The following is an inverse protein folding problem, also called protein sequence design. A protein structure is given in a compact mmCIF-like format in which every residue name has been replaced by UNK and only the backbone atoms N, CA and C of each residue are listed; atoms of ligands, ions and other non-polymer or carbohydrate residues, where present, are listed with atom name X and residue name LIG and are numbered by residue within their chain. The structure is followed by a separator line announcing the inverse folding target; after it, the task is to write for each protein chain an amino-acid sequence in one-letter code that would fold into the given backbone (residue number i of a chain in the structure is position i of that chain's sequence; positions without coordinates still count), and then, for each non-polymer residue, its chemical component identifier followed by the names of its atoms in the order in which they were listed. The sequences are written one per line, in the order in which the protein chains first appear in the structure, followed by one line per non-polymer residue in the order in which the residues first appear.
data_IF_290780485272
#
_entry.id   IF_290780485272
#
_cell.length_a   1.000
_cell.length_b   1.000
_cell.length_c   1.000
_cell.angle_alpha   90.00
_cell.angle_beta   90.00
_cell.angle_gamma   90.00
#
_symmetry.space_group_name_H-M   'P 1'
#
loop_
_entity.id
_entity.type
_entity.pdbx_description
1 polymer ?
#
# COMPACT_ATOMS: atom_id res chain seq x y z
N UNK A 1 21.58 8.02 -18.34
CA UNK A 1 20.61 7.23 -16.92
C UNK A 1 20.98 5.75 -16.97
N UNK A 2 22.21 5.40 -16.01
CA UNK A 2 22.77 4.13 -16.15
C UNK A 2 21.65 3.10 -15.29
N UNK A 3 21.65 2.16 -15.93
CA UNK A 3 20.19 1.23 -15.65
C UNK A 3 21.11 0.46 -14.70
N UNK A 4 20.20 0.97 -13.47
CA UNK A 4 20.17 0.17 -12.30
C UNK A 4 20.42 -1.61 -12.35
N UNK A 5 21.16 -2.20 -12.26
CA UNK A 5 21.32 -3.75 -12.52
C UNK A 5 21.22 -4.28 -11.08
N UNK A 6 20.05 -4.43 -11.48
CA UNK A 6 19.29 -5.18 -9.85
C UNK A 6 20.49 -6.80 -9.54
N UNK A 7 21.14 -6.30 -8.59
CA UNK A 7 21.69 -7.29 -7.97
C UNK A 7 21.43 -8.21 -8.08
N UNK A 8 22.20 -9.42 -8.29
CA UNK A 8 22.13 -11.53 -9.02
C UNK A 8 21.63 -11.84 -7.76
N UNK A 9 21.82 -10.67 -5.96
CA UNK A 9 21.55 -11.82 -4.69
C UNK A 9 20.00 -10.75 -4.09
N UNK A 10 19.17 -9.67 -4.69
CA UNK A 10 18.22 -9.20 -4.81
C UNK A 10 17.23 -9.83 -5.31
N UNK A 11 17.42 -10.61 -6.71
CA UNK A 11 16.91 -11.62 -7.40
C UNK A 11 16.48 -12.97 -7.02
N UNK A 12 17.39 -13.00 -6.16
CA UNK A 12 17.58 -14.54 -5.32
C UNK A 12 16.47 -14.52 -4.05
N UNK A 13 17.06 -13.19 -3.00
CA UNK A 13 16.24 -13.29 -1.86
C UNK A 13 14.38 -13.05 -2.52
N UNK A 14 14.08 -12.19 -4.01
CA UNK A 14 12.80 -12.03 -3.97
C UNK A 14 12.54 -13.37 -4.80
N UNK A 15 13.29 -14.34 -5.43
CA UNK A 15 12.26 -15.49 -5.80
C UNK A 15 12.23 -16.29 -4.83
N UNK A 16 13.48 -16.56 -3.87
CA UNK A 16 12.86 -17.22 -2.15
C UNK A 16 11.87 -16.52 -1.68
N UNK A 17 11.41 -15.77 -1.60
CA UNK A 17 10.48 -15.20 -0.85
C UNK A 17 9.36 -15.60 -1.71
N UNK A 18 9.15 -15.13 -2.73
CA UNK A 18 7.93 -15.68 -3.75
C UNK A 18 8.44 -17.64 -3.40
N UNK A 19 9.07 -18.20 -3.09
CA UNK A 19 9.23 -19.38 -3.10
C UNK A 19 8.51 -19.93 -1.51
N UNK A 20 8.68 -19.54 -0.92
CA UNK A 20 8.49 -19.66 0.38
C UNK A 20 6.69 -19.05 0.68
N UNK A 21 6.03 -17.65 0.21
CA UNK A 21 5.05 -17.54 0.27
C UNK A 21 3.86 -18.67 -0.88
N UNK A 22 4.93 -19.00 -1.50
CA UNK A 22 4.09 -20.32 -2.65
C UNK A 22 3.90 -21.49 -1.66
N UNK A 23 4.50 -21.61 -1.09
CA UNK A 23 4.89 -22.76 -0.28
C UNK A 23 3.42 -22.70 0.69
N UNK A 24 3.83 -21.50 1.56
CA UNK A 24 3.01 -21.02 2.79
C UNK A 24 1.53 -21.00 2.05
N UNK A 25 1.55 -20.70 0.65
CA UNK A 25 -0.25 -20.39 0.41
C UNK A 25 -0.91 -22.17 0.10
N UNK A 26 0.24 -22.92 -0.40
CA UNK A 26 -0.59 -24.03 -0.97
C UNK A 26 -0.63 -25.26 0.59
N UNK A 27 0.19 -24.43 1.48
CA UNK A 27 -0.04 -25.43 3.19
C UNK A 27 -1.48 -24.86 3.68
N UNK A 28 -1.93 -23.43 3.56
CA UNK A 28 -2.99 -23.21 3.90
C UNK A 28 -4.25 -23.87 3.24
N UNK A 29 -4.39 -24.61 2.70
CA UNK A 29 -5.49 -25.26 1.93
C UNK A 29 -5.64 -26.60 2.26
N UNK A 30 -4.70 -27.06 3.01
CA UNK A 30 -4.83 -28.33 3.46
C UNK A 30 -5.14 -28.24 4.94
N UNK A 31 -5.04 -27.42 5.91
CA UNK A 31 -5.41 -27.22 7.09
C UNK A 31 -6.89 -26.53 7.41
N UNK A 32 -7.69 -26.28 6.46
CA UNK A 32 -8.77 -25.91 6.65
C UNK A 32 -9.77 -26.85 6.72
N UNK A 33 -9.15 -28.23 6.67
CA UNK A 33 -10.37 -29.31 6.40
C UNK A 33 -9.72 -29.64 7.94
N UNK A 34 -9.16 -29.77 9.20
CA UNK A 34 -9.04 -30.34 10.35
C UNK A 34 -8.85 -29.67 11.40
N UNK A 35 -9.70 -29.78 12.28
CA UNK A 35 -9.15 -29.55 13.72
C UNK A 35 -10.74 -28.24 14.51
N UNK A 36 -11.91 -28.60 14.68
CA UNK A 36 -12.60 -28.46 15.33
C UNK A 36 -13.25 -29.31 16.46
N UNK A 37 -12.10 -30.08 17.01
CA UNK A 37 -12.49 -31.05 18.12
C UNK A 37 -12.17 -30.52 19.11
N UNK A 38 -13.32 -30.45 19.79
CA UNK A 38 -13.49 -30.18 21.28
C UNK A 38 -12.45 -30.98 22.22
N UNK A 39 -11.81 -29.89 22.86
CA UNK A 39 -10.84 -30.67 24.04
C UNK A 39 -11.39 -29.38 25.34
N UNK A 40 -12.55 -29.51 26.08
CA UNK A 40 -12.37 -28.83 27.01
C UNK A 40 -12.48 -29.99 28.56
N UNK A 41 -11.15 -29.18 29.03
CA UNK A 41 -10.72 -30.16 29.97
C UNK A 41 -11.48 -29.46 31.53
N UNK A 42 -11.44 -30.48 32.62
CA UNK A 42 -11.60 -30.11 33.83
C UNK A 42 -12.07 -28.86 34.29
N UNK A 43 -10.33 -28.38 34.27
CA UNK A 43 -10.58 -26.86 34.80
C UNK A 43 -10.94 -25.25 34.09
N UNK A 44 -11.47 -25.63 33.16
CA UNK A 44 -12.36 -24.46 32.15
C UNK A 44 -13.45 -24.17 33.15
N UNK A 45 -14.37 -25.49 33.63
CA UNK A 45 -15.69 -25.53 34.54
C UNK A 45 -15.55 -24.88 35.71
N UNK A 46 -14.34 -24.45 36.38
CA UNK A 46 -14.32 -24.05 37.73
C UNK A 46 -13.65 -22.60 37.71
N UNK A 47 -13.15 -22.06 36.73
CA UNK A 47 -13.03 -20.65 36.08
C UNK A 47 -14.07 -19.61 35.64
N UNK A 48 -15.19 -20.67 35.32
CA UNK A 48 -16.62 -20.17 35.01
C UNK A 48 -17.40 -19.54 36.06
N UNK A 49 -17.46 -19.98 37.22
CA UNK A 49 -18.02 -19.95 38.22
C UNK A 49 -18.60 -18.34 38.79
N UNK A 50 -17.57 -16.95 38.60
CA UNK A 50 -17.18 -15.72 39.20
C UNK A 50 -17.11 -14.73 37.97
N UNK A 51 -17.43 -15.13 36.87
CA UNK A 51 -17.95 -14.31 36.28
C UNK A 51 -19.80 -13.93 35.82
N UNK A 52 -19.68 -13.27 36.26
CA UNK A 52 -21.69 -12.80 36.38
C UNK A 52 -22.18 -12.98 34.96
N UNK A 53 -23.38 -13.80 34.89
CA UNK A 53 -24.00 -14.65 33.83
C UNK A 53 -24.13 -13.08 33.18
N UNK A 54 -23.57 -12.50 32.09
CA UNK A 54 -24.04 -11.86 31.01
C UNK A 54 -25.63 -12.21 31.22
N UNK A 55 -27.01 -11.85 30.97
CA UNK A 55 -27.83 -12.28 30.20
C UNK A 55 -28.18 -12.81 28.71
N UNK A 56 -28.87 -13.40 28.45
CA UNK A 56 -28.33 -13.96 26.91
C UNK A 56 -28.77 -12.79 26.59
N UNK A 57 -29.88 -12.32 26.69
CA UNK A 57 -30.83 -11.10 25.65
C UNK A 57 -29.50 -9.86 25.62
N UNK A 58 -28.72 -9.52 26.61
CA UNK A 58 -27.74 -8.64 26.66
C UNK A 58 -26.45 -8.70 25.48
N UNK A 59 -25.97 -10.00 25.75
CA UNK A 59 -25.35 -11.35 24.59
C UNK A 59 -25.47 -11.19 23.30
N UNK A 60 -26.63 -11.19 22.75
CA UNK A 60 -27.53 -11.25 21.54
C UNK A 60 -27.50 -9.91 21.27
N UNK A 61 -27.87 -8.84 21.92
CA UNK A 61 -28.03 -7.17 21.47
C UNK A 61 -26.51 -7.13 21.28
N UNK A 62 -25.35 -7.08 21.77
CA UNK A 62 -24.40 -6.87 21.75
C UNK A 62 -23.59 -7.27 20.54
N UNK A 63 -23.77 -9.05 20.01
CA UNK A 63 -23.58 -9.66 18.93
C UNK A 63 -24.53 -8.97 17.96
N UNK A 64 -25.01 -8.72 18.10
CA UNK A 64 -26.37 -8.06 16.85
C UNK A 64 -26.43 -6.76 16.34
N UNK A 65 -25.85 -5.78 17.68
CA UNK A 65 -24.89 -4.64 17.00
C UNK A 65 -23.48 -4.66 16.64
N UNK A 66 -22.86 -5.58 17.06
CA UNK A 66 -21.38 -5.67 16.40
C UNK A 66 -21.16 -6.29 15.08
N UNK A 67 -22.47 -7.36 14.71
CA UNK A 67 -22.11 -7.76 13.51
C UNK A 67 -22.95 -6.73 12.38
N UNK A 68 -24.13 -6.54 12.73
CA UNK A 68 -24.59 -4.69 11.90
C UNK A 68 -23.90 -3.72 11.58
N UNK A 69 -23.53 -3.11 12.89
CA UNK A 69 -22.40 -2.35 12.58
C UNK A 69 -21.53 -2.72 11.36
N UNK A 70 -20.46 -3.91 11.89
CA UNK A 70 -19.79 -4.61 10.88
C UNK A 70 -19.87 -4.59 9.65
N UNK A 71 -20.98 -5.34 9.12
CA UNK A 71 -21.55 -5.04 8.04
C UNK A 71 -22.34 -3.67 7.36
N UNK A 72 -22.60 -2.98 8.22
CA UNK A 72 -22.63 -1.33 7.60
C UNK A 72 -21.90 -0.77 7.21
N UNK A 73 -20.07 -0.74 7.77
CA UNK A 73 -19.44 -0.63 7.45
C UNK A 73 -18.85 -1.27 6.15
N UNK A 74 -18.65 -2.38 6.20
CA UNK A 74 -17.97 -3.03 4.99
C UNK A 74 -18.83 -2.58 3.68
N UNK A 75 -20.58 -2.37 3.66
CA UNK A 75 -21.43 -2.14 2.27
C UNK A 75 -20.64 -0.67 2.13
N UNK A 76 -20.81 0.06 3.13
CA UNK A 76 -20.28 1.02 2.81
C UNK A 76 -18.86 1.70 2.17
N UNK A 77 -18.22 0.50 2.68
CA UNK A 77 -16.83 0.87 2.02
C UNK A 77 -16.59 0.36 0.98
N UNK A 78 -17.19 -0.41 0.04
CA UNK A 78 -17.58 -1.12 -0.72
C UNK A 78 -18.06 -0.47 -1.83
N UNK A 79 -19.24 0.49 -1.10
CA UNK A 79 -19.98 0.80 -1.86
C UNK A 79 -19.08 2.28 -2.83
N UNK A 80 -18.18 2.86 -1.66
CA UNK A 80 -17.51 4.61 -1.68
C UNK A 80 -15.90 4.01 -2.54
N UNK A 81 -15.56 2.92 -2.58
CA UNK A 81 -14.47 2.26 -3.18
C UNK A 81 -14.67 2.77 -4.83
N UNK A 82 -15.41 2.51 -6.07
CA UNK A 82 -15.90 2.36 -7.20
C UNK A 82 -15.40 4.32 -7.19
N UNK A 83 -15.83 4.63 -6.72
CA UNK A 83 -16.13 6.52 -6.66
C UNK A 83 -15.07 6.83 -6.53
N UNK A 84 -13.76 6.27 -5.30
CA UNK A 84 -12.81 6.62 -5.01
C UNK A 84 -11.88 6.56 -6.30
N UNK A 85 -12.07 5.05 -6.36
CA UNK A 85 -11.14 4.83 -7.84
C UNK A 85 -11.29 5.67 -9.20
N UNK A 86 -12.95 5.93 -9.61
CA UNK A 86 -12.92 7.09 -10.32
C UNK A 86 -12.33 8.34 -9.98
N UNK A 87 -12.70 8.87 -9.06
CA UNK A 87 -11.45 9.88 -8.75
C UNK A 87 -10.41 10.19 -8.78
N UNK A 88 -9.80 9.04 -8.30
CA UNK A 88 -8.05 9.05 -8.43
C UNK A 88 -7.39 9.17 -9.70
N UNK A 89 -8.49 8.20 -10.72
CA UNK A 89 -8.70 8.47 -12.49
C UNK A 89 -8.36 9.66 -12.44
N UNK A 90 -9.88 10.61 -12.88
CA UNK A 90 -10.06 11.81 -12.80
C UNK A 90 -9.09 13.10 -12.10
N UNK A 91 -8.55 12.94 -11.43
CA UNK A 91 -7.92 13.90 -10.78
C UNK A 91 -6.23 13.65 -11.17
N UNK A 92 -5.99 12.22 -11.17
CA UNK A 92 -4.74 12.10 -12.32
C UNK A 92 -4.79 12.28 -13.53
N UNK A 93 -5.55 11.94 -14.60
CA UNK A 93 -5.82 12.52 -16.42
C UNK A 93 -5.93 13.73 -15.82
N UNK A 94 -6.53 14.53 -14.91
CA UNK A 94 -6.49 16.25 -14.68
C UNK A 94 -5.27 17.29 -14.87
N UNK A 95 -4.15 16.68 -14.50
CA UNK A 95 -2.61 17.14 -14.95
C UNK A 95 -2.56 17.96 -16.04
N UNK A 96 -3.09 17.68 -17.10
CA UNK A 96 -2.17 18.64 -18.10
C UNK A 96 -3.54 19.60 -18.67
N UNK A 97 -4.73 18.98 -17.88
CA UNK A 97 -5.57 20.41 -17.87
C UNK A 97 -4.85 21.38 -16.96
N UNK A 98 -4.54 21.39 -15.53
CA UNK A 98 -4.34 22.15 -14.77
C UNK A 98 -2.99 23.01 -14.91
N UNK A 99 -1.92 22.30 -15.35
CA UNK A 99 -0.66 22.98 -16.47
C UNK A 99 -1.11 24.15 -16.79
N UNK A 100 -2.21 23.93 -18.10
CA UNK A 100 -2.73 25.18 -18.25
C UNK A 100 -3.24 26.05 -17.95
N UNK A 101 -3.82 25.76 -16.82
CA UNK A 101 -4.71 26.74 -16.20
C UNK A 101 -3.51 27.60 -15.45
N UNK A 102 -3.04 26.90 -14.71
CA UNK A 102 -1.50 27.39 -13.95
C UNK A 102 -0.97 28.98 -14.54
N UNK A 103 -0.68 28.68 -15.76
CA UNK A 103 -0.26 29.26 -16.78
C UNK A 103 -0.77 30.76 -16.96
N UNK A 104 -2.31 30.93 -16.53
CA UNK A 104 -3.16 32.14 -17.00
C UNK A 104 -3.37 33.07 -16.00
N UNK A 105 -2.31 32.25 -14.48
CA UNK A 105 -2.64 32.62 -13.65
C UNK A 105 -1.49 33.84 -13.57
N UNK A 106 -1.61 35.57 -13.09
CA UNK A 106 -0.66 36.45 -13.09
C UNK A 106 0.13 36.75 -12.24
N UNK A 107 -0.25 36.15 -10.82
CA UNK A 107 0.33 35.76 -9.34
C UNK A 107 0.79 34.85 -8.95
N UNK A 108 1.91 34.68 -9.45
CA UNK A 108 2.85 33.70 -8.77
C UNK A 108 2.62 32.67 -7.45
N UNK A 109 1.85 33.39 -6.61
CA UNK A 109 1.63 32.93 -5.57
C UNK A 109 0.37 32.51 -5.62
N UNK A 110 -0.43 32.39 -6.40
CA UNK A 110 -1.96 31.62 -6.66
C UNK A 110 -1.74 30.64 -7.42
N UNK A 111 -0.42 30.56 -8.67
CA UNK A 111 -0.28 29.43 -8.93
C UNK A 111 0.47 28.46 -8.32
N UNK A 112 1.10 28.92 -7.26
CA UNK A 112 1.93 27.34 -6.45
C UNK A 112 0.63 26.99 -5.50
N UNK A 113 0.12 27.95 -4.87
CA UNK A 113 -1.36 27.27 -3.82
C UNK A 113 -2.20 26.12 -4.18
N UNK A 114 -2.60 26.41 -5.99
CA UNK A 114 -3.25 26.16 -6.57
C UNK A 114 -2.77 24.63 -6.91
N UNK A 115 -1.27 24.83 -7.04
CA UNK A 115 -1.16 23.64 -7.92
C UNK A 115 -0.67 22.48 -6.71
N UNK A 116 0.00 23.07 -5.63
CA UNK A 116 0.11 22.22 -4.14
C UNK A 116 -0.94 21.45 -3.79
N UNK A 117 -2.35 22.61 -3.96
CA UNK A 117 -3.72 21.53 -3.08
C UNK A 117 -4.07 20.67 -4.06
N UNK A 118 -4.15 20.74 -5.83
CA UNK A 118 -4.22 19.98 -6.87
C UNK A 118 -3.85 18.26 -6.39
N UNK A 119 -1.82 18.52 -6.24
CA UNK A 119 -1.48 17.85 -5.81
C UNK A 119 -1.39 17.26 -3.99
N UNK A 120 -1.58 18.01 -3.59
CA UNK A 120 -2.42 17.11 -2.04
C UNK A 120 -2.95 16.62 -2.50
N UNK A 121 -4.92 16.72 -2.89
CA UNK A 121 -5.75 15.87 -3.13
C UNK A 121 -5.52 15.11 -3.97
N UNK A 122 -5.12 15.06 -5.04
CA UNK A 122 -4.95 13.99 -5.82
C UNK A 122 -4.06 12.93 -5.18
N UNK A 123 -3.37 13.12 -4.46
CA UNK A 123 -2.63 12.24 -3.66
C UNK A 123 -3.00 11.32 -2.40
N UNK A 124 -3.62 11.93 -1.66
CA UNK A 124 -4.71 11.99 -0.62
C UNK A 124 -5.50 11.05 -0.98
N UNK A 125 -6.12 11.36 -1.80
CA UNK A 125 -7.45 10.06 -2.93
C UNK A 125 -6.82 8.76 -3.22
N UNK A 126 -5.69 9.04 -3.49
CA UNK A 126 -4.89 7.85 -4.06
C UNK A 126 -4.54 6.98 -2.69
N UNK A 127 -4.11 7.43 -1.77
CA UNK A 127 -3.86 6.32 -0.20
C UNK A 127 -4.60 6.33 0.35
N UNK A 128 -5.34 7.02 0.25
CA UNK A 128 -7.23 6.55 0.69
C UNK A 128 -7.87 5.44 -0.22
N UNK A 129 -7.83 5.44 -1.46
CA UNK A 129 -8.38 4.33 -2.01
C UNK A 129 -7.51 3.74 -1.67
N UNK A 130 -6.04 3.58 -1.82
CA UNK A 130 -5.30 2.05 -1.37
C UNK A 130 -5.49 1.24 0.08
N UNK A 131 -5.30 2.87 1.35
CA UNK A 131 -5.85 2.24 2.32
C UNK A 131 -7.16 1.05 2.82
N UNK A 132 -8.61 1.46 2.10
CA UNK A 132 -9.54 0.89 2.27
C UNK A 132 -9.16 -0.28 1.09
N UNK A 133 -9.18 -0.37 0.31
CA UNK A 133 -8.75 -1.46 -0.33
C UNK A 133 -8.00 -2.70 0.14
N UNK A 134 -7.17 -2.03 0.67
CA UNK A 134 -6.13 -3.03 2.14
C UNK A 134 -7.72 -4.33 2.58
N UNK A 135 -8.88 -3.70 2.41
CA UNK A 135 -10.01 -4.51 3.04
C UNK A 135 -9.74 -6.02 2.05
N UNK A 136 -9.43 -5.82 0.57
CA UNK A 136 -9.85 -6.70 0.03
C UNK A 136 -8.77 -7.93 0.29
N UNK A 137 -7.77 -7.67 0.82
CA UNK A 137 -6.49 -8.80 1.37
C UNK A 137 -7.04 -9.71 1.81
N UNK A 138 -8.65 -9.67 3.32
CA UNK A 138 -8.96 -10.72 3.81
C UNK A 138 -9.85 -11.95 2.94
N UNK A 139 -9.12 -13.00 3.47
CA UNK A 139 -9.86 -14.46 2.66
C UNK A 139 -11.09 -14.48 3.10
N UNK A 140 -11.98 -14.46 4.46
CA UNK A 140 -13.52 -14.70 4.59
C UNK A 140 -14.21 -13.60 3.99
N UNK A 141 -13.33 -12.43 3.55
CA UNK A 141 -14.25 -11.36 2.77
C UNK A 141 -14.27 -11.55 1.20
N UNK A 142 -13.27 -12.08 0.33
CA UNK A 142 -13.12 -12.41 -0.79
C UNK A 142 -14.28 -13.79 -0.52
N UNK A 143 -14.69 -14.71 0.29
CA UNK A 143 -15.42 -15.80 0.15
C UNK A 143 -16.60 -15.34 0.66
N UNK A 144 -16.67 -14.90 1.37
CA UNK A 144 -18.06 -14.81 2.43
C UNK A 144 -19.13 -13.31 1.65
N UNK A 145 -18.40 -12.35 0.45
CA UNK A 145 -18.94 -11.13 -0.11
C UNK A 145 -18.97 -11.37 -1.41
N UNK A 146 -20.18 -10.92 -2.28
CA UNK A 146 -19.96 -10.77 -3.91
C UNK A 146 -19.07 -9.35 -4.02
N UNK A 147 -17.81 -9.67 -4.44
CA UNK A 147 -16.38 -8.85 -4.15
C UNK A 147 -16.15 -8.76 -5.98
N UNK A 148 -15.94 -7.98 -6.50
CA UNK A 148 -14.91 -8.25 -7.58
C UNK A 148 -13.91 -9.06 -7.56
N UNK A 149 -13.67 -10.07 -8.09
CA UNK A 149 -12.82 -10.80 -8.70
C UNK A 149 -11.65 -10.87 -8.36
N UNK A 150 -11.30 -9.89 -8.95
CA UNK A 150 -10.16 -9.17 -9.16
C UNK A 150 -9.41 -7.97 -8.56
N UNK A 151 -10.42 -7.84 -7.44
CA UNK A 151 -10.01 -6.67 -6.78
C UNK A 151 -9.00 -6.44 -5.54
N UNK A 152 -8.08 -7.69 -5.16
CA UNK A 152 -6.67 -7.83 -4.37
C UNK A 152 -5.95 -7.41 -5.96
N UNK A 153 -5.98 -8.27 -6.76
CA UNK A 153 -4.94 -7.19 -7.91
C UNK A 153 -4.87 -6.12 -8.24
N UNK A 154 -6.22 -5.32 -8.51
CA UNK A 154 -6.33 -3.84 -8.75
C UNK A 154 -5.65 -3.12 -7.56
N UNK A 155 -5.59 -3.41 -6.22
CA UNK A 155 -4.97 -2.66 -5.02
C UNK A 155 -3.39 -3.06 -5.20
N UNK A 156 -3.07 -4.21 -5.55
CA UNK A 156 -1.47 -3.91 -6.11
C UNK A 156 -1.07 -2.83 -7.17
N UNK A 157 -1.88 -2.81 -8.03
CA UNK A 157 -1.72 -1.51 -9.55
C UNK A 157 -1.66 -0.47 -8.46
N UNK A 158 -2.27 -0.62 -7.88
CA UNK A 158 -2.52 1.16 -6.95
C UNK A 158 -0.90 1.08 -6.32
N UNK A 159 -0.86 0.20 -5.67
CA UNK A 159 0.13 0.45 -4.60
C UNK A 159 1.12 0.27 -5.57
N UNK A 160 1.93 -0.18 -6.91
CA UNK A 160 2.94 -0.09 -7.72
C UNK A 160 2.59 1.64 -8.30
N UNK A 161 1.30 1.60 -8.80
CA UNK A 161 1.77 3.65 -8.89
C UNK A 161 1.73 4.44 -7.84
N UNK A 162 1.87 4.40 -6.30
CA UNK A 162 1.87 4.89 -4.95
C UNK A 162 3.70 4.61 -5.34
N UNK A 163 4.23 3.16 -5.01
CA UNK A 163 5.57 2.88 -5.22
C UNK A 163 6.24 3.82 -6.30
N UNK A 164 6.17 4.10 -7.36
CA UNK A 164 6.47 4.90 -8.42
C UNK A 164 6.50 6.34 -8.19
N UNK A 165 5.51 7.04 -7.39
CA UNK A 165 5.51 8.21 -6.84
C UNK A 165 6.06 8.47 -6.06
N UNK A 166 6.78 7.19 -5.24
CA UNK A 166 7.43 7.28 -3.77
C UNK A 166 9.10 7.52 -4.20
N UNK A 167 9.36 6.60 -5.77
CA UNK A 167 10.49 6.25 -5.82
C UNK A 167 11.26 7.68 -6.75
N UNK A 168 10.22 7.95 -7.51
CA UNK A 168 10.63 8.85 -8.70
C UNK A 168 9.48 9.88 -8.69
N UNK A 169 10.03 11.66 -8.82
CA UNK A 169 9.11 12.73 -9.23
C UNK A 169 8.49 12.32 -10.48
N UNK A 170 6.87 11.79 -10.26
CA UNK A 170 6.28 11.32 -11.12
C UNK A 170 5.43 12.95 -11.71
N UNK A 171 5.72 13.74 -10.82
CA UNK A 171 5.12 15.26 -11.58
C UNK A 171 6.38 16.07 -12.13
N UNK A 172 7.60 16.00 -12.41
CA UNK A 172 8.36 16.42 -13.49
C UNK A 172 8.65 15.38 -14.50
N UNK A 173 8.99 14.31 -14.22
CA UNK A 173 9.22 13.07 -15.10
C UNK A 173 7.99 12.36 -15.98
N UNK A 174 8.02 12.91 -17.39
CA UNK A 174 7.17 12.81 -17.98
C UNK A 174 7.33 10.87 -18.46
N UNK A 175 8.13 10.53 -18.49
CA UNK A 175 8.52 8.73 -18.14
C UNK A 175 7.77 8.61 -16.67
N UNK A 176 7.68 8.72 -15.71
CA UNK A 176 7.29 8.56 -14.48
C UNK A 176 5.89 8.59 -14.67
N UNK A 177 5.31 9.46 -14.78
CA UNK A 177 3.95 10.10 -15.23
C UNK A 177 3.17 9.43 -16.14
N UNK A 178 3.47 8.76 -17.00
CA UNK A 178 3.08 7.75 -18.17
C UNK A 178 2.63 6.02 -17.66
N UNK A 179 3.92 5.77 -16.60
CA UNK A 179 3.90 4.37 -15.85
C UNK A 179 3.02 4.46 -14.93
N UNK A 180 2.28 5.62 -13.90
CA UNK A 180 1.45 6.12 -12.93
C UNK A 180 0.38 6.17 -13.62
N UNK A 181 -0.07 6.34 -14.81
CA UNK A 181 -1.29 6.49 -15.95
C UNK A 181 -1.47 5.19 -16.20
N UNK A 182 -0.73 4.50 -16.64
CA UNK A 182 -0.55 3.10 -16.93
C UNK A 182 -1.03 2.08 -16.05
N UNK A 183 -0.45 2.30 -14.56
CA UNK A 183 -0.80 1.74 -13.49
C UNK A 183 -2.09 1.70 -12.96
N UNK A 184 -2.20 2.93 -12.77
CA UNK A 184 -3.73 3.41 -12.57
C UNK A 184 -5.06 3.09 -13.23
N UNK A 185 -4.80 3.32 -14.74
CA UNK A 185 -5.69 2.55 -16.02
C UNK A 185 -6.19 0.74 -15.42
N UNK A 186 -5.02 0.53 -15.66
CA UNK A 186 -5.32 -1.26 -15.46
C UNK A 186 -5.62 -1.56 -14.26
N UNK A 187 -5.29 -0.91 -13.02
CA UNK A 187 -5.82 -0.96 -11.76
C UNK A 187 -7.03 -0.85 -11.86
N UNK A 188 -8.16 0.50 -12.30
CA UNK A 188 -8.98 0.90 -12.39
C UNK A 188 -10.26 0.01 -13.32
N UNK A 189 -9.53 -0.30 -14.42
CA UNK A 189 -9.86 -1.07 -14.99
C UNK A 189 -10.20 -2.66 -14.27
N UNK A 190 -9.00 -3.21 -13.61
CA UNK A 190 -9.54 -4.11 -13.36
C UNK A 190 -10.18 -4.69 -12.27
N UNK A 191 -10.46 -3.07 -11.82
CA UNK A 191 -11.60 -3.36 -10.33
C UNK A 191 -12.84 -3.00 -11.13
N UNK A 192 -12.90 -1.80 -11.75
CA UNK A 192 -14.47 -1.37 -12.33
C UNK A 192 -15.09 -2.19 -13.29
N UNK A 193 -14.42 -2.83 -13.84
CA UNK A 193 -15.13 -4.27 -14.91
C UNK A 193 -15.92 -5.30 -14.36
N UNK A 194 -15.27 -5.99 -13.26
CA UNK A 194 -15.48 -7.08 -12.27
C UNK A 194 -16.48 -6.09 -11.64
N UNK A 195 -16.45 -5.11 -11.13
CA UNK A 195 -17.51 -4.49 -10.06
C UNK A 195 -18.77 -4.13 -11.14
N UNK A 196 -18.57 -3.89 -12.29
CA UNK A 196 -19.89 -3.18 -12.89
C UNK A 196 -20.40 -4.63 -13.39
N UNK A 197 -19.93 -5.74 -13.86
CA UNK A 197 -20.74 -6.94 -14.47
C UNK A 197 -20.81 -8.13 -13.00
N UNK A 198 -19.91 -8.15 -12.60
CA UNK A 198 -19.88 -8.89 -11.44
C UNK A 198 -20.84 -8.81 -10.34
N UNK A 199 -21.00 -7.48 -9.53
CA UNK A 199 -21.69 -6.93 -8.61
C UNK A 199 -22.79 -6.54 -8.97
N UNK A 200 -22.52 -5.28 -9.72
CA UNK A 200 -24.01 -4.23 -9.57
C UNK A 200 -25.08 -4.94 -11.04
N UNK A 201 -24.62 -5.37 -11.71
CA UNK A 201 -24.73 -5.93 -13.21
C UNK A 201 -26.47 -6.99 -12.98
N UNK A 202 -27.40 -6.62 -12.36
CA UNK A 202 -28.79 -7.16 -12.43
C UNK A 202 -29.30 -7.50 -14.11
N UNK A 203 -28.85 -7.74 -14.85
CA UNK A 203 -29.02 -7.60 -15.82
C UNK A 203 -29.36 -9.22 -16.28
N UNK A 204 -30.81 -8.96 -16.64
CA UNK A 204 -31.14 -10.95 -17.74
C UNK A 204 -30.37 -11.05 -18.58
N UNK A 205 -29.70 -12.16 -18.63
CA UNK A 205 -28.86 -13.05 -19.72
C UNK A 205 -27.28 -13.08 -19.20
N UNK A 206 -26.84 -12.19 -18.04
CA UNK A 206 -25.66 -11.91 -17.96
C UNK A 206 -24.75 -12.72 -17.06
N UNK A 207 -26.19 -14.01 -16.37
CA UNK A 207 -25.39 -14.92 -15.22
C UNK A 207 -24.31 -15.09 -15.52
N UNK A 208 -23.78 -15.55 -16.12
CA UNK A 208 -22.48 -16.12 -16.49
C UNK A 208 -21.57 -15.26 -16.07
N UNK A 209 -21.83 -13.95 -17.06
CA UNK A 209 -20.39 -12.88 -16.36
C UNK A 209 -20.05 -12.67 -15.29
N UNK A 210 -21.72 -12.65 -14.95
CA UNK A 210 -21.45 -12.30 -13.02
C UNK A 210 -21.34 -13.18 -12.12
N UNK A 211 -21.37 -14.71 -12.14
CA UNK A 211 -20.78 -15.45 -11.60
C UNK A 211 -19.53 -15.97 -12.26
N UNK A 212 -19.11 -15.83 -13.07
CA UNK A 212 -17.73 -15.27 -13.43
C UNK A 212 -16.86 -14.40 -12.69
N UNK A 213 -17.29 -13.10 -12.62
CA UNK A 213 -16.43 -12.17 -11.91
C UNK A 213 -17.04 -11.70 -10.89
N UNK A 214 -17.91 -12.44 -9.89
CA UNK A 214 -18.03 -12.50 -8.65
C UNK A 214 -17.06 -13.27 -8.16
N UNK A 215 -16.65 -12.81 -6.50
CA UNK A 215 -15.26 -13.37 -5.65
C UNK A 215 -16.35 -14.64 -4.78
N UNK A 216 -17.39 -14.25 -4.46
CA UNK A 216 -18.27 -15.82 -3.83
C UNK A 216 -18.50 -16.72 -4.45
N UNK A 217 -19.12 -16.48 -5.74
CA UNK A 217 -19.81 -17.22 -6.71
C UNK A 217 -18.67 -18.33 -7.74
N UNK A 218 -17.05 -17.22 -7.52
CA UNK A 218 -16.21 -17.89 -8.37
C UNK A 218 -14.89 -18.20 -6.89
N UNK A 219 -14.79 -18.93 -5.98
CA UNK A 219 -13.51 -18.89 -5.36
C UNK A 219 -12.37 -20.33 -5.94
N UNK A 220 -12.70 -20.35 -6.98
CA UNK A 220 -11.38 -21.04 -7.55
C UNK A 220 -10.73 -20.09 -8.39
N UNK A 221 -11.25 -18.75 -8.98
CA UNK A 221 -10.39 -18.08 -9.48
C UNK A 221 -9.85 -16.70 -8.32
N UNK A 222 -11.07 -16.48 -7.31
CA UNK A 222 -10.90 -15.59 -6.46
C UNK A 222 -9.18 -16.18 -5.19
N UNK A 223 -9.55 -16.66 -4.82
CA UNK A 223 -8.60 -17.53 -3.71
C UNK A 223 -7.26 -17.62 -4.47
N UNK A 224 -6.75 -18.17 -5.78
CA UNK A 224 -5.47 -17.44 -6.35
C UNK A 224 -4.90 -16.79 -6.55
N UNK A 225 -6.18 -15.43 -7.57
CA UNK A 225 -5.78 -14.08 -7.86
C UNK A 225 -5.52 -13.49 -6.17
N UNK A 226 -6.10 -13.57 -4.84
CA UNK A 226 -5.53 -12.98 -3.38
C UNK A 226 -4.55 -13.66 -2.82
N UNK A 227 -4.20 -14.96 -3.30
CA UNK A 227 -3.18 -15.08 -2.72
C UNK A 227 -1.86 -14.56 -3.65
N UNK A 228 -1.48 -14.58 -4.80
CA UNK A 228 -0.74 -13.87 -5.53
C UNK A 228 -0.76 -12.58 -5.20
N UNK A 229 -2.07 -11.64 -4.72
CA UNK A 229 -1.75 -10.40 -4.93
C UNK A 229 -1.13 -10.28 -3.33
N UNK A 230 -1.34 -11.28 -2.03
CA UNK A 230 -0.67 -11.27 -1.38
C UNK A 230 0.85 -11.42 -1.33
N UNK A 231 1.06 -12.27 -2.32
CA UNK A 231 2.48 -12.77 -2.53
C UNK A 231 3.06 -11.13 -3.18
N UNK A 232 2.71 -10.34 -3.86
CA UNK A 232 2.81 -9.28 -4.78
C UNK A 232 2.58 -8.38 -3.99
N UNK A 233 2.07 -7.91 -2.71
CA UNK A 233 2.15 -7.43 -1.38
C UNK A 233 3.38 -7.24 -0.57
N UNK A 234 3.70 -8.43 -0.30
CA UNK A 234 4.70 -8.17 0.68
C UNK A 234 6.05 -8.54 -0.37
N UNK A 235 6.15 -8.47 -1.36
CA UNK A 235 7.30 -8.61 -2.12
C UNK A 235 7.73 -6.78 -2.28
N UNK A 236 6.37 -6.51 -2.45
CA UNK A 236 6.30 -4.58 -2.38
C UNK A 236 7.24 -3.95 -1.41
N UNK A 237 6.59 -4.68 -0.43
CA UNK A 237 6.70 -3.99 1.14
C UNK A 237 7.89 -3.96 0.97
N UNK A 238 8.86 -5.44 1.11
CA UNK A 238 10.05 -5.81 1.27
C UNK A 238 10.86 -4.88 0.37
N UNK A 239 10.84 -4.30 -1.05
CA UNK A 239 11.73 -3.65 -1.88
C UNK A 239 11.36 -2.28 -1.38
N UNK A 240 10.47 -1.51 -0.74
CA UNK A 240 10.38 -0.34 -0.43
C UNK A 240 11.07 -0.24 1.56
N UNK A 241 10.77 -1.13 2.04
CA UNK A 241 11.98 -0.78 3.36
C UNK A 241 13.18 -1.32 2.64
N UNK A 242 13.74 -2.09 1.91
CA UNK A 242 14.85 -2.06 1.98
C UNK A 242 15.66 -0.93 0.80
N UNK A 243 14.53 -0.52 0.17
CA UNK A 243 15.01 1.08 -0.56
C UNK A 243 15.08 2.55 0.46
N UNK A 244 14.37 2.46 1.41
CA UNK A 244 14.62 3.37 2.49
C UNK A 244 15.70 3.32 3.56
N UNK A 245 15.72 1.71 3.76
CA UNK A 245 16.67 1.12 4.59
C UNK A 245 18.49 1.69 4.45
N UNK A 246 18.29 1.50 2.71
CA UNK A 246 19.65 1.90 1.58
C UNK A 246 19.73 3.39 1.70
N UNK A 247 18.72 4.33 2.03
CA UNK A 247 18.51 5.50 1.73
C UNK A 247 19.46 6.28 2.80
N UNK A 248 18.61 5.73 4.57
CA UNK A 248 19.15 6.00 5.58
C UNK A 248 20.78 6.02 5.67
N UNK A 249 20.84 4.68 5.29
CA UNK A 249 22.25 4.23 5.74
C UNK A 249 23.50 5.45 4.78
N UNK A 250 23.09 5.64 3.62
CA UNK A 250 23.75 6.64 2.40
C UNK A 250 24.27 7.62 3.40
N UNK A 251 22.64 8.46 3.96
CA UNK A 251 22.82 9.91 4.68
C UNK A 251 23.77 9.79 5.90
N UNK A 252 23.24 8.39 6.41
CA UNK A 252 24.44 8.22 8.12
C UNK A 252 25.74 8.10 7.55
N UNK A 253 26.47 7.90 6.79
CA UNK A 253 27.95 7.76 6.02
C UNK A 253 28.18 8.92 5.91
N UNK A 254 27.36 9.88 5.07
CA UNK A 254 27.81 11.17 4.64
C UNK A 254 28.08 11.94 5.65
N UNK A 255 27.44 12.28 6.56
CA UNK A 255 27.37 12.89 7.66
C UNK A 255 29.14 13.04 8.60
N UNK A 256 29.61 12.25 8.67
CA UNK A 256 30.32 11.70 9.54
C UNK A 256 32.10 12.26 8.15
N UNK A 257 32.22 12.13 7.18
CA UNK A 257 32.91 12.42 6.27
C UNK A 257 33.21 14.00 6.09
N UNK A 258 32.17 14.81 5.82
CA UNK A 258 31.72 16.23 6.40
C UNK A 258 32.29 16.97 7.29
N UNK A 259 31.62 15.88 8.64
CA UNK A 259 32.20 16.44 10.52
C UNK A 259 34.13 16.38 9.97
N UNK A 260 34.04 15.06 9.80
CA UNK A 260 36.00 15.13 9.32
C UNK A 260 36.71 15.64 8.81
N UNK A 261 36.29 16.10 7.41
CA UNK A 261 36.93 17.05 6.65
C UNK A 261 36.91 18.73 7.57
N UNK A 262 35.69 19.28 7.95
CA UNK A 262 35.75 20.25 8.72
C UNK A 262 36.51 20.07 10.21
N UNK A 263 36.68 19.19 10.79
CA UNK A 263 37.86 19.08 11.80
C UNK A 263 39.19 19.14 11.67
N UNK A 264 39.09 18.70 10.35
CA UNK A 264 41.04 18.59 9.26
C UNK A 264 40.97 20.26 9.15
N UNK A 265 40.12 21.01 8.35
CA UNK A 265 40.15 22.41 7.92
C UNK A 265 40.59 23.05 9.32
N UNK A 266 39.77 23.00 10.55
CA UNK A 266 39.89 23.67 11.37
C UNK A 266 41.11 23.30 12.17
N UNK A 267 42.07 22.18 12.02
CA UNK A 267 43.34 21.78 12.59
C UNK A 267 44.19 22.74 11.77
N UNK A 268 44.01 22.56 10.36
CA UNK A 268 45.24 23.07 9.62
C UNK A 268 45.28 24.25 9.79
N UNK A 269 44.05 24.92 9.84
CA UNK A 269 44.18 26.65 10.13
C UNK A 269 44.59 26.76 11.54
N UNK A 270 44.33 26.01 12.57
CA UNK A 270 45.16 26.31 14.05
C UNK A 270 46.72 25.90 14.25
N UNK A 271 47.19 25.63 13.38
CA UNK A 271 48.74 25.32 12.65
C UNK A 271 48.90 26.46 11.94
N UNK A 272 48.28 27.05 10.99
CA UNK A 272 48.93 28.76 10.85
C UNK A 272 48.83 29.93 11.73
N UNK A 273 48.30 29.52 12.32
CA UNK A 273 48.07 30.55 13.24
C UNK A 273 49.40 30.76 14.58
N UNK A 274 49.87 29.40 14.56
CA UNK A 274 50.71 29.34 15.83
C UNK A 274 51.71 30.38 15.76
N UNK A 275 52.34 31.10 16.92
CA UNK A 275 52.94 32.12 16.65
C UNK A 275 54.59 32.18 16.63
N UNK A 276 55.37 32.97 15.78
CA UNK A 276 56.79 32.48 15.47
C UNK A 276 56.91 33.39 16.81
N UNK A 277 57.85 32.36 18.08
CA UNK A 277 57.73 33.22 19.45
C UNK A 277 59.64 33.47 18.90
N UNK A 278 59.47 34.87 19.42
CA UNK A 278 60.89 35.83 18.45
C UNK A 278 62.07 35.36 19.35
N UNK A 279 63.08 34.62 18.60
CA UNK A 279 64.22 33.89 19.47
C UNK A 279 64.38 35.18 20.25
N UNK A 280 64.90 35.05 22.09
CA UNK A 280 65.01 36.09 23.10
C UNK A 280 66.29 36.85 23.04
N UNK A 281 65.94 38.01 22.96
CA UNK A 281 67.94 38.34 23.24
C UNK A 281 68.22 38.07 24.37
N UNK A 282 69.35 37.57 24.64
CA UNK A 282 69.95 37.27 25.77
C UNK A 282 70.96 38.53 25.85
N UNK A 283 71.04 38.84 26.35
CA UNK A 283 72.22 40.23 27.16
C UNK A 283 73.94 39.55 26.88
#
# INVERSE_FOLDING_TARGET
MRGMKMSRTFRRALALVFVALLLAASAGAVSAAEGHAEVAGPMAAEAMAHTHAVDETTEGLIDGLMSGGFAFLYITLAAMLPLLWVLALILHLSRPYLVRTIRKFTLRFGADVWWLLYVMIRDAVMILTFAISVFFFFPDRVAGLPLPVTAPLATIFLFWALLIKLTRDADDDAGAYRKVTYLLLVGATTYLVPFLFGVEASMEGWEAARSAMSSSQNPALSMPILYLSLVLLGATGAYIFYFVARGVARASGRGGTTSRLAGRRERALRHHEAPTAGPGEAG
#
